data_IF_797468552408
#
_entry.id   IF_797468552408
#
_cell.length_a   1.000
_cell.length_b   1.000
_cell.length_c   1.000
_cell.angle_alpha   90.00
_cell.angle_beta   90.00
_cell.angle_gamma   90.00
#
_symmetry.space_group_name_H-M   'P 1'
#
loop_
_entity.id
_entity.type
_entity.pdbx_description
1 polymer ?
#
# COMPACT_ATOMS: atom_id res chain seq x y z
N UNK A 1 -29.78 -17.96 -4.11
CA UNK A 1 -29.40 -19.69 -4.11
C UNK A 1 -28.13 -20.35 -4.05
N UNK A 2 -27.12 -19.56 -4.88
CA UNK A 2 -26.11 -19.56 -5.20
C UNK A 2 -24.62 -19.39 -4.09
N UNK A 3 -25.35 -18.63 -3.62
CA UNK A 3 -24.29 -18.30 -2.24
C UNK A 3 -23.78 -19.33 -1.31
N UNK A 4 -24.64 -20.46 -0.65
CA UNK A 4 -23.92 -22.05 -0.63
C UNK A 4 -23.13 -22.34 -0.99
N UNK A 5 -22.16 -21.96 -2.23
CA UNK A 5 -21.19 -22.49 -2.73
C UNK A 5 -19.48 -21.59 -2.45
N UNK A 6 -20.07 -20.46 -1.67
CA UNK A 6 -19.03 -19.56 -0.91
C UNK A 6 -18.50 -20.45 0.08
N UNK A 7 -17.67 -20.87 0.08
CA UNK A 7 -16.80 -21.77 1.04
C UNK A 7 -17.13 -20.83 2.46
N UNK A 8 -17.36 -21.87 3.92
CA UNK A 8 -17.49 -21.06 4.96
C UNK A 8 -16.34 -20.34 5.61
N UNK A 9 -15.15 -20.36 5.33
CA UNK A 9 -14.22 -19.51 5.98
C UNK A 9 -14.23 -17.79 5.70
N UNK A 10 -14.57 -18.06 3.93
CA UNK A 10 -15.07 -16.50 3.79
C UNK A 10 -15.98 -15.91 4.15
N UNK A 11 -17.28 -16.21 3.97
CA UNK A 11 -18.85 -15.98 4.78
C UNK A 11 -17.77 -15.86 6.32
N UNK A 12 -17.16 -16.28 6.97
CA UNK A 12 -17.24 -15.95 8.48
C UNK A 12 -16.27 -14.74 8.34
N UNK A 13 -14.97 -14.90 7.34
CA UNK A 13 -14.12 -14.04 7.63
C UNK A 13 -14.97 -12.27 7.24
N UNK A 14 -15.97 -12.29 6.36
CA UNK A 14 -17.07 -11.68 5.94
C UNK A 14 -17.39 -11.22 6.71
N UNK A 15 -18.00 -11.42 8.24
CA UNK A 15 -18.63 -11.04 9.52
C UNK A 15 -17.77 -9.97 10.04
N UNK A 16 -16.83 -9.62 10.00
CA UNK A 16 -15.87 -8.18 9.99
C UNK A 16 -16.55 -7.35 9.92
N UNK A 17 -17.03 -7.35 8.70
CA UNK A 17 -17.32 -6.11 7.51
C UNK A 17 -19.39 -6.36 7.68
N UNK A 18 -19.87 -7.49 7.89
CA UNK A 18 -20.80 -7.92 6.92
C UNK A 18 -21.46 -8.84 8.52
N UNK A 19 -21.57 -8.36 9.62
CA UNK A 19 -21.97 -9.85 10.60
C UNK A 19 -22.87 -10.61 10.29
N UNK A 20 -23.99 -10.24 9.80
CA UNK A 20 -24.89 -11.14 9.61
C UNK A 20 -24.97 -11.68 7.92
N UNK A 21 -23.72 -11.51 6.98
CA UNK A 21 -23.78 -11.75 5.60
C UNK A 21 -25.10 -11.45 5.12
N UNK A 22 -25.66 -10.23 5.21
CA UNK A 22 -26.72 -9.72 4.85
C UNK A 22 -26.64 -9.13 3.59
N UNK A 23 -26.05 -7.97 3.46
CA UNK A 23 -25.56 -7.40 2.95
C UNK A 23 -24.63 -7.44 1.73
N UNK A 24 -23.76 -8.26 1.97
CA UNK A 24 -22.60 -8.87 1.14
C UNK A 24 -22.66 -9.94 0.30
N UNK A 25 -21.91 -10.29 -0.45
CA UNK A 25 -21.90 -11.48 -1.16
C UNK A 25 -20.01 -11.37 -1.32
N UNK A 26 -19.29 -12.30 -0.83
CA UNK A 26 -18.03 -12.49 -1.52
C UNK A 26 -17.60 -13.01 -3.03
N UNK A 27 -17.04 -12.03 -3.23
CA UNK A 27 -16.89 -12.38 -5.13
C UNK A 27 -15.58 -12.60 -5.45
N UNK A 28 -14.60 -11.90 -5.07
CA UNK A 28 -12.89 -12.52 -4.84
C UNK A 28 -12.43 -12.45 -3.54
N UNK A 29 -11.32 -12.53 -3.43
CA UNK A 29 -10.01 -12.27 -2.37
C UNK A 29 -8.54 -12.51 -2.85
N UNK A 30 -7.71 -12.23 -1.77
CA UNK A 30 -6.33 -11.99 -2.01
C UNK A 30 -5.61 -11.41 -1.06
N UNK A 31 -4.33 -11.67 -0.91
CA UNK A 31 -3.85 -10.71 0.18
C UNK A 31 -2.69 -9.65 -0.12
N UNK A 32 -2.48 -8.55 0.68
CA UNK A 32 -0.78 -7.95 0.40
C UNK A 32 0.03 -8.44 0.69
N UNK A 33 1.28 -8.55 0.04
CA UNK A 33 2.27 -8.85 -0.19
C UNK A 33 3.48 -8.20 -0.58
N UNK A 34 4.90 -8.49 -0.55
CA UNK A 34 5.90 -7.70 -1.40
C UNK A 34 6.16 -8.48 -2.62
N UNK A 35 6.04 -7.91 -3.42
CA UNK A 35 6.98 -7.94 -5.13
C UNK A 35 7.82 -7.22 -4.75
N UNK A 36 8.96 -8.52 -5.42
CA UNK A 36 10.71 -8.31 -5.30
C UNK A 36 11.11 -8.89 -6.60
N UNK A 37 12.10 -7.97 -7.01
CA UNK A 37 12.96 -8.45 -8.46
C UNK A 37 14.20 -9.45 -7.69
N UNK A 38 14.03 -10.31 -8.47
CA UNK A 38 15.03 -11.24 -7.92
C UNK A 38 16.73 -10.79 -8.68
N UNK A 39 16.54 -9.93 -9.74
CA UNK A 39 18.12 -9.63 -10.04
C UNK A 39 18.26 -8.58 -9.33
N UNK A 40 17.51 -7.68 -8.34
CA UNK A 40 17.87 -6.61 -7.93
C UNK A 40 18.17 -6.17 -6.08
N UNK A 41 17.56 -7.82 -5.61
CA UNK A 41 17.35 -8.52 -4.55
C UNK A 41 18.55 -9.80 -4.37
N UNK A 42 19.35 -9.44 -3.55
CA UNK A 42 20.21 -10.37 -3.27
C UNK A 42 19.93 -12.15 -2.53
N UNK A 43 18.96 -11.63 -1.61
CA UNK A 43 18.24 -12.72 -0.94
C UNK A 43 17.06 -13.11 -1.12
N UNK A 44 16.12 -13.95 -0.88
CA UNK A 44 15.03 -13.83 -0.62
C UNK A 44 14.09 -13.22 0.56
N UNK A 45 13.17 -12.81 0.16
CA UNK A 45 12.38 -11.39 1.69
C UNK A 45 11.53 -12.49 1.73
N UNK A 46 11.34 -12.80 2.89
CA UNK A 46 10.79 -13.37 3.93
C UNK A 46 9.80 -12.49 4.50
N UNK A 47 9.82 -11.21 4.99
CA UNK A 47 9.59 -9.99 6.24
C UNK A 47 9.56 -8.50 5.82
N UNK A 48 8.55 -8.26 6.28
CA UNK A 48 8.12 -6.56 6.04
C UNK A 48 9.33 -6.18 6.75
N UNK A 49 10.05 -6.50 7.37
CA UNK A 49 11.33 -5.63 7.79
C UNK A 49 12.49 -4.40 6.29
N UNK A 50 12.37 -5.58 5.73
CA UNK A 50 12.65 -5.08 4.41
C UNK A 50 12.70 -3.96 3.93
N UNK A 51 11.04 -3.69 3.95
CA UNK A 51 10.60 -2.07 3.63
C UNK A 51 11.49 -0.67 4.57
N UNK A 52 11.95 -1.30 5.22
CA UNK A 52 13.15 -0.32 6.15
C UNK A 52 14.38 -0.53 5.88
N UNK A 53 15.00 -1.37 5.21
CA UNK A 53 16.21 -1.15 4.85
C UNK A 53 16.64 -0.36 4.15
N UNK A 54 18.14 0.40 4.38
CA UNK A 54 18.55 1.79 3.69
C UNK A 54 19.37 1.18 2.70
N UNK A 55 19.47 -0.05 1.98
CA UNK A 55 19.83 -0.99 1.25
C UNK A 55 19.28 -0.58 0.25
N UNK A 56 17.60 -0.15 0.25
CA UNK A 56 16.65 0.02 -1.40
C UNK A 56 16.39 0.96 -1.24
N UNK A 57 16.62 2.22 -0.25
CA UNK A 57 16.33 3.26 -0.31
C UNK A 57 16.14 3.95 -1.84
N UNK A 58 14.95 4.85 -2.50
CA UNK A 58 14.80 5.00 -3.45
C UNK A 58 14.59 4.42 -4.38
N UNK A 59 13.92 2.43 -3.87
CA UNK A 59 13.91 1.64 -4.86
C UNK A 59 12.49 0.94 -4.02
N UNK A 60 12.02 1.46 -3.34
CA UNK A 60 10.82 0.79 -2.90
C UNK A 60 9.36 1.51 -3.15
N UNK A 61 8.21 0.67 -3.39
CA UNK A 61 6.81 1.23 -3.64
C UNK A 61 6.60 0.71 -2.74
N UNK A 62 5.75 1.77 -1.99
CA UNK A 62 4.48 1.65 -0.65
C UNK A 62 3.26 1.79 -1.30
N UNK A 63 2.52 1.61 -0.44
CA UNK A 63 0.63 1.24 -1.16
C UNK A 63 0.27 2.80 -0.46
N UNK A 64 0.19 3.62 -1.22
CA UNK A 64 -1.42 4.95 -0.86
C UNK A 64 -1.75 4.95 -0.41
N UNK A 65 -2.30 3.85 0.12
CA UNK A 65 -3.89 3.67 0.92
C UNK A 65 -3.32 3.37 2.67
N UNK A 66 -3.85 3.85 3.17
CA UNK A 66 -4.01 4.25 4.79
C UNK A 66 -4.04 2.96 5.43
N UNK A 67 -5.30 2.29 5.14
CA UNK A 67 -5.20 1.31 6.06
C UNK A 67 -4.38 0.01 5.64
N UNK A 68 -3.74 -0.05 4.70
CA UNK A 68 -2.51 -0.75 3.91
C UNK A 68 -1.08 -0.74 4.62
N UNK A 69 -1.03 0.66 4.09
CA UNK A 69 0.38 1.14 5.11
C UNK A 69 0.34 1.21 6.40
N UNK A 70 -0.43 1.08 7.54
CA UNK A 70 -0.65 1.02 8.53
C UNK A 70 -0.99 -0.41 8.77
N UNK A 71 -1.47 -1.46 7.89
CA UNK A 71 -1.15 -2.57 8.55
C UNK A 71 -0.09 -3.40 8.09
N UNK A 72 0.61 -2.75 7.58
CA UNK A 72 1.93 -3.53 7.03
C UNK A 72 2.64 -2.80 8.47
N UNK A 73 2.60 -1.34 8.35
CA UNK A 73 3.48 -1.51 9.76
C UNK A 73 3.06 -2.12 11.32
N UNK A 74 1.67 -2.36 11.65
CA UNK A 74 1.19 -2.78 12.43
C UNK A 74 1.53 -4.35 12.68
N UNK A 75 1.80 -4.88 11.27
CA UNK A 75 1.71 -6.25 11.06
C UNK A 75 3.40 -6.89 11.48
N UNK A 76 4.08 -5.65 11.22
CA UNK A 76 5.74 -5.86 11.54
C UNK A 76 6.04 -5.51 12.68
N UNK A 77 5.35 -4.54 13.54
CA UNK A 77 5.80 -4.16 15.07
C UNK A 77 5.03 -5.50 16.05
N UNK A 78 4.34 -6.25 14.96
CA UNK A 78 3.72 -7.78 15.78
C UNK A 78 2.00 -7.34 16.07
N UNK A 79 1.32 -6.09 16.03
CA UNK A 79 0.29 -5.86 16.51
C UNK A 79 -0.87 -6.50 15.64
N UNK A 80 -2.33 -6.16 15.79
CA UNK A 80 -3.62 -6.58 14.82
C UNK A 80 -3.63 -5.70 13.84
N UNK A 81 -3.34 -5.65 12.71
CA UNK A 81 -4.03 -4.16 11.64
C UNK A 81 -5.40 -3.81 11.89
N UNK A 82 -6.09 -4.44 13.02
CA UNK A 82 -7.14 -4.07 13.12
C UNK A 82 -7.02 -3.23 14.72
N UNK A 83 -6.11 -2.70 14.69
CA UNK A 83 -6.02 -1.82 15.97
C UNK A 83 -6.38 -0.37 16.05
N UNK A 84 -7.30 -0.26 17.50
CA UNK A 84 -7.29 0.99 17.29
C UNK A 84 -7.06 1.75 18.64
N UNK A 85 -5.91 1.36 19.05
CA UNK A 85 -4.68 1.63 20.98
C UNK A 85 -3.94 2.81 20.09
N UNK A 86 -4.35 3.58 20.36
CA UNK A 86 -3.19 4.91 20.37
C UNK A 86 -1.66 5.03 20.16
N UNK A 87 -1.62 4.40 20.78
CA UNK A 87 -0.13 4.04 21.28
C UNK A 87 0.59 2.97 20.04
N UNK A 88 0.04 1.83 20.09
CA UNK A 88 -0.06 1.41 19.25
C UNK A 88 -0.31 1.86 17.35
N UNK A 89 -1.06 2.41 17.23
CA UNK A 89 -1.03 3.42 15.90
C UNK A 89 -0.14 4.56 15.76
N UNK A 90 0.75 5.18 16.86
CA UNK A 90 1.68 6.18 17.25
C UNK A 90 3.11 5.30 16.82
N UNK A 91 2.80 4.25 17.51
CA UNK A 91 4.13 3.83 16.83
C UNK A 91 4.57 3.25 15.77
N UNK A 92 3.35 2.68 15.24
CA UNK A 92 3.26 2.29 13.47
C UNK A 92 3.30 3.71 12.90
N UNK A 93 2.98 4.81 12.91
CA UNK A 93 3.34 6.09 12.57
C UNK A 93 4.79 6.35 12.37
N UNK A 94 5.30 6.57 13.74
CA UNK A 94 6.78 6.61 13.99
C UNK A 94 7.60 5.71 13.09
N UNK A 95 7.39 4.86 12.66
CA UNK A 95 7.74 3.43 12.31
C UNK A 95 7.56 3.94 10.75
N UNK A 96 6.30 4.31 10.32
CA UNK A 96 5.59 4.77 8.37
C UNK A 96 6.84 6.32 8.11
N UNK A 97 6.95 7.16 9.26
CA UNK A 97 7.63 8.04 8.91
C UNK A 97 9.39 7.94 9.08
N UNK A 98 10.04 7.12 9.56
CA UNK A 98 11.28 6.56 9.10
C UNK A 98 11.53 5.60 7.80
N UNK A 99 10.09 5.31 7.60
CA UNK A 99 10.50 4.50 6.22
C UNK A 99 10.44 5.46 4.91
N UNK A 100 9.66 6.73 5.59
CA UNK A 100 9.57 7.44 3.92
C UNK A 100 10.39 7.73 3.38
N UNK A 101 11.63 8.03 3.95
CA UNK A 101 13.08 8.58 3.48
C UNK A 101 13.69 8.08 2.35
N UNK A 102 13.19 5.96 2.71
CA UNK A 102 13.62 4.97 1.98
C UNK A 102 12.55 5.08 0.75
N UNK A 103 11.25 5.25 0.46
CA UNK A 103 10.31 4.91 -0.28
C UNK A 103 10.51 5.89 -1.47
N UNK A 104 10.46 4.81 -2.96
CA UNK A 104 10.56 6.12 -4.13
C UNK A 104 9.26 6.62 -4.60
N UNK A 105 8.56 5.91 -4.09
CA UNK A 105 6.77 6.53 -4.29
C UNK A 105 5.98 5.74 -3.70
N UNK A 106 4.57 6.85 -3.10
CA UNK A 106 3.61 5.86 -2.60
C UNK A 106 2.33 5.38 -3.83
N UNK A 107 2.06 4.65 -4.27
CA UNK A 107 1.22 4.27 -5.44
C UNK A 107 0.36 2.84 -5.07
N UNK A 108 -0.55 3.01 -6.18
CA UNK A 108 -1.79 1.68 -5.83
C UNK A 108 -1.24 1.24 -7.23
N UNK A 109 -2.48 0.92 -8.30
CA UNK A 109 -2.25 0.69 -9.61
C UNK A 109 -1.16 0.43 -10.05
N UNK A 110 -0.04 1.41 -9.90
CA UNK A 110 1.05 2.17 -11.06
C UNK A 110 2.39 1.16 -10.10
N UNK A 111 2.09 0.65 -9.16
CA UNK A 111 3.39 -0.34 -8.82
C UNK A 111 3.48 -1.57 -9.72
N UNK A 112 2.48 -2.22 -10.10
CA UNK A 112 2.17 -3.39 -11.17
C UNK A 112 3.30 -2.58 -12.35
N UNK A 113 3.05 -1.32 -13.15
CA UNK A 113 3.67 -0.66 -14.28
C UNK A 113 5.10 -0.78 -14.32
N UNK A 114 5.55 -0.23 -13.07
CA UNK A 114 6.56 0.04 -12.49
C UNK A 114 7.72 -1.18 -12.26
N UNK A 115 6.75 -1.91 -11.39
CA UNK A 115 7.75 -3.51 -11.30
C UNK A 115 7.83 -4.43 -12.57
N UNK A 116 7.26 -4.37 -13.17
CA UNK A 116 7.35 -4.50 -14.97
C UNK A 116 8.39 -4.01 -15.69
N UNK A 117 8.38 -2.31 -15.59
CA UNK A 117 9.80 -2.11 -15.97
C UNK A 117 10.89 -1.59 -15.44
N UNK A 118 11.08 -2.96 -14.13
CA UNK A 118 12.24 -2.83 -13.26
C UNK A 118 12.67 -1.00 -12.44
N UNK A 119 11.69 -0.59 -12.54
CA UNK A 119 11.84 0.80 -12.17
C UNK A 119 12.13 1.27 -10.29
N UNK A 120 11.75 0.09 -9.67
CA UNK A 120 11.78 -0.39 -8.46
C UNK A 120 12.52 -2.02 -7.46
N UNK A 121 13.03 -2.06 -6.99
CA UNK A 121 13.60 -3.33 -6.38
C UNK A 121 12.28 -4.22 -5.94
N UNK A 122 11.30 -3.17 -4.90
CA UNK A 122 10.86 -3.98 -4.02
C UNK A 122 9.20 -3.08 -4.38
N UNK A 123 7.91 -3.75 -3.98
CA UNK A 123 6.74 -3.08 -4.55
C UNK A 123 5.83 -3.75 -3.61
N UNK A 124 5.25 -2.88 -2.38
CA UNK A 124 3.86 -3.69 -2.08
C UNK A 124 2.80 -3.39 -2.95
N UNK A 125 2.11 -4.63 -3.03
CA UNK A 125 1.31 -4.97 -3.78
C UNK A 125 0.04 -6.13 -3.66
N UNK A 126 -0.75 -6.12 -4.27
CA UNK A 126 -1.81 -7.27 -4.28
C UNK A 126 -1.85 -8.47 -5.06
N UNK A 127 -2.14 -9.22 -4.67
CA UNK A 127 -1.73 -10.94 -4.97
C UNK A 127 -2.24 -11.06 -6.42
N UNK A 128 -3.47 -10.63 -6.72
CA UNK A 128 -3.99 -10.67 -8.17
C UNK A 128 -2.99 -10.06 -8.59
N UNK A 129 -2.77 -8.61 -8.56
CA UNK A 129 -1.58 -7.88 -9.67
C UNK A 129 -0.36 -8.20 -9.77
N UNK A 130 -0.16 -8.78 -8.72
CA UNK A 130 1.64 -9.49 -8.45
C UNK A 130 1.08 -11.08 -9.57
N UNK A 131 0.37 -11.97 -9.56
CA UNK A 131 0.29 -12.99 -10.80
C UNK A 131 0.44 -12.20 -12.19
N UNK A 132 -0.34 -10.93 -12.64
CA UNK A 132 -0.25 -10.56 -13.60
C UNK A 132 1.34 -9.92 -13.91
N UNK A 133 1.84 -8.95 -12.86
CA UNK A 133 3.07 -8.68 -13.30
C UNK A 133 4.33 -9.70 -13.19
N UNK A 134 4.34 -10.66 -12.62
CA UNK A 134 5.09 -12.16 -12.79
C UNK A 134 4.71 -12.58 -14.03
N UNK A 135 3.98 -12.92 -14.73
CA UNK A 135 3.52 -13.20 -15.81
C UNK A 135 3.86 -12.16 -17.24
N UNK A 136 4.35 -11.07 -17.14
CA UNK A 136 5.16 -10.33 -18.22
C UNK A 136 6.44 -9.83 -17.39
N UNK A 137 6.82 -9.92 -15.92
CA UNK A 137 8.13 -9.90 -15.62
C UNK A 137 8.90 -11.37 -14.83
N UNK A 138 8.91 -12.13 -15.35
CA UNK A 138 9.35 -13.63 -15.01
C UNK A 138 10.75 -13.54 -13.91
N UNK A 139 11.24 -11.99 -13.58
CA UNK A 139 12.43 -12.11 -12.80
C UNK A 139 11.32 -11.54 -11.81
N UNK A 140 10.36 -11.12 -11.22
CA UNK A 140 9.76 -10.80 -10.07
C UNK A 140 9.15 -12.48 -9.56
N UNK A 141 9.08 -12.01 -7.98
CA UNK A 141 8.74 -12.97 -6.84
C UNK A 141 8.04 -12.01 -6.27
N UNK A 142 6.84 -13.23 -5.90
CA UNK A 142 5.65 -12.56 -4.58
C UNK A 142 5.83 -13.29 -3.11
N UNK A 143 5.87 -12.63 -2.17
CA UNK A 143 6.00 -13.49 -1.15
C UNK A 143 4.32 -12.80 -0.25
N UNK A 144 4.47 -13.13 0.94
CA UNK A 144 3.65 -13.08 2.13
C UNK A 144 4.14 -13.09 2.99
N UNK A 145 5.04 -12.46 3.37
CA UNK A 145 5.64 -11.92 5.04
C UNK A 145 5.23 -12.64 5.93
N UNK A 146 6.38 -13.53 6.95
CA UNK A 146 6.11 -14.17 8.10
C UNK A 146 5.04 -13.59 9.68
N UNK A 147 5.32 -12.46 9.45
CA UNK A 147 4.69 -11.24 10.26
C UNK A 147 3.32 -11.49 9.71
N UNK A 148 2.49 -12.22 8.75
CA UNK A 148 1.03 -12.02 8.41
C UNK A 148 0.57 -10.86 7.64
N UNK A 149 -0.37 -11.28 6.96
CA UNK A 149 -0.95 -9.78 5.71
C UNK A 149 -2.40 -9.34 5.83
N UNK A 150 -2.31 -8.89 5.46
CA UNK A 150 -4.10 -8.31 5.23
C UNK A 150 -4.70 -9.06 4.04
N UNK A 151 -5.92 -10.32 5.02
CA UNK A 151 -6.43 -11.06 3.73
C UNK A 151 -7.73 -9.95 3.26
N UNK A 152 -7.97 -9.27 2.01
CA UNK A 152 -9.22 -8.61 1.71
C UNK A 152 -9.83 -9.47 1.16
N UNK A 153 -11.41 -8.96 1.17
CA UNK A 153 -12.79 -9.97 0.05
C UNK A 153 -13.34 -8.92 -0.23
N UNK A 154 -13.06 -8.60 -1.79
CA UNK A 154 -14.07 -8.11 -2.56
C UNK A 154 -15.57 -8.56 -2.14
N UNK A 155 -16.83 -7.49 -2.42
CA UNK A 155 -18.09 -8.33 -1.99
C UNK A 155 -18.86 -7.54 -3.26
N UNK A 156 -19.87 -8.38 -3.04
CA UNK A 156 -21.24 -7.24 -4.27
C UNK A 156 -21.80 -6.84 -3.20
N UNK A 157 -22.53 -5.71 -3.74
CA UNK A 157 -23.29 -5.13 -2.73
C UNK A 157 -24.28 -4.18 -3.81
N UNK A 158 -25.50 -4.34 -3.36
CA UNK A 158 -26.58 -3.83 -3.56
C UNK A 158 -27.15 -2.66 -2.98
N UNK A 159 -27.09 -1.51 -3.82
CA UNK A 159 -27.46 -0.13 -2.85
C UNK A 159 -29.01 -0.48 -3.05
N UNK A 160 -29.20 0.95 -1.76
CA UNK A 160 -30.73 0.54 -0.64
C UNK A 160 -31.76 1.34 -1.90
N UNK A 161 -31.43 1.54 -3.22
CA UNK A 161 -32.19 3.04 -3.92
C UNK A 161 -31.77 1.96 -5.23
N UNK A 162 -31.40 1.00 -5.66
CA UNK A 162 -31.72 0.26 -6.96
C UNK A 162 -32.50 -0.01 -7.30
N UNK A 163 -33.24 0.53 -8.38
CA UNK A 163 -34.50 0.26 -8.95
C UNK A 163 -34.44 -1.09 -9.65
N UNK A 164 -33.81 -1.86 -9.97
CA UNK A 164 -33.42 -2.95 -10.59
C UNK A 164 -33.34 -4.12 -9.28
N UNK A 165 -33.70 -4.12 -8.35
CA UNK A 165 -33.27 -4.86 -7.08
C UNK A 165 -33.09 -6.74 -7.47
N UNK A 166 -34.28 -7.39 -7.89
CA UNK A 166 -34.42 -8.20 -7.95
C UNK A 166 -33.25 -9.02 -9.17
N UNK A 167 -33.07 -7.98 -10.44
CA UNK A 167 -31.83 -8.38 -11.31
C UNK A 167 -30.55 -8.60 -11.06
N UNK A 168 -30.20 -7.36 -10.05
CA UNK A 168 -29.23 -7.42 -9.63
C UNK A 168 -28.94 -9.04 -8.64
N UNK A 169 -29.58 -8.86 -7.69
CA UNK A 169 -29.94 -10.11 -7.40
C UNK A 169 -29.61 -11.68 -8.43
N UNK A 170 -30.17 -12.11 -9.23
CA UNK A 170 -29.92 -12.77 -10.27
C UNK A 170 -29.01 -13.08 -10.49
N UNK A 171 -28.53 -11.67 -10.90
CA UNK A 171 -26.78 -11.62 -11.76
C UNK A 171 -25.50 -12.07 -10.66
N UNK A 172 -25.70 -11.74 -9.20
CA UNK A 172 -24.98 -11.76 -8.51
C UNK A 172 -25.52 -13.52 -7.84
N UNK A 173 -26.58 -13.94 -7.93
CA UNK A 173 -26.47 -15.40 -8.22
C UNK A 173 -26.33 -16.35 -9.25
N UNK A 174 -25.88 -15.52 -10.91
CA UNK A 174 -25.23 -16.00 -11.79
C UNK A 174 -23.82 -16.44 -11.58
N UNK A 175 -23.22 -14.97 -10.79
CA UNK A 175 -21.25 -14.90 -10.37
C UNK A 175 -21.21 -16.18 -9.33
N UNK A 176 -22.09 -16.23 -8.74
CA UNK A 176 -21.76 -17.39 -7.86
C UNK A 176 -22.11 -18.98 -8.42
N UNK A 177 -22.26 -18.98 -9.48
CA UNK A 177 -22.05 -20.29 -10.52
C UNK A 177 -20.56 -20.62 -10.19
N UNK A 178 -20.25 -22.49 -9.75
CA UNK A 178 -18.74 -22.94 -9.69
C UNK A 178 -18.02 -22.66 -11.13
N UNK A 179 -18.82 -22.79 -12.31
CA UNK A 179 -18.34 -22.66 -13.68
C UNK A 179 -17.63 -21.27 -14.12
N UNK A 180 -18.98 -20.43 -13.58
CA UNK A 180 -18.76 -18.63 -13.80
C UNK A 180 -18.13 -18.14 -13.21
N UNK A 181 -17.44 -18.50 -11.85
CA UNK A 181 -17.03 -18.13 -10.84
C UNK A 181 -15.52 -18.34 -11.81
N UNK A 182 -15.44 -19.52 -11.68
CA UNK A 182 -14.33 -19.91 -12.20
C UNK A 182 -13.94 -19.00 -13.96
N UNK A 183 -14.70 -19.39 -14.17
CA UNK A 183 -14.03 -18.27 -15.63
C UNK A 183 -13.71 -16.86 -15.34
N UNK A 184 -14.44 -16.19 -14.64
CA UNK A 184 -14.10 -14.97 -14.60
C UNK A 184 -13.13 -14.47 -13.77
N UNK A 185 -12.88 -15.54 -13.10
CA UNK A 185 -11.85 -15.15 -11.66
C UNK A 185 -10.37 -15.37 -12.06
N UNK A 186 -10.35 -16.52 -12.86
CA UNK A 186 -9.13 -17.00 -14.19
C UNK A 186 -9.00 -15.42 -15.09
N UNK A 187 -9.90 -15.10 -15.62
CA UNK A 187 -9.85 -13.74 -16.48
C UNK A 187 -9.25 -12.67 -15.62
N UNK A 188 -9.30 -12.87 -14.94
CA UNK A 188 -9.09 -11.14 -13.56
C UNK A 188 -7.74 -11.19 -13.20
N UNK A 189 -7.25 -12.40 -12.43
CA UNK A 189 -6.12 -13.29 -12.10
C UNK A 189 -6.49 -13.05 -10.53
N UNK A 190 -7.88 -13.57 -9.76
CA UNK A 190 -7.81 -13.52 -8.74
C UNK A 190 -8.44 -14.57 -8.12
N UNK A 191 -8.39 -14.83 -6.80
CA UNK A 191 -8.87 -15.98 -6.36
C UNK A 191 -10.46 -16.07 -5.96
N UNK A 192 -10.69 -17.24 -5.95
CA UNK A 192 -12.35 -17.23 -5.80
C UNK A 192 -12.37 -17.85 -4.69
N UNK A 193 -13.38 -17.51 -3.46
CA UNK A 193 -13.73 -17.85 -3.00
C UNK A 193 -14.76 -19.12 -2.68
N UNK A 194 -15.59 -19.44 -3.94
CA UNK A 194 -15.92 -20.42 -4.38
C UNK A 194 -15.13 -22.02 -4.39
N UNK A 195 -15.64 -22.31 -3.35
CA UNK A 195 -14.58 -24.16 -2.79
C UNK A 195 -15.21 -24.99 -4.37
N UNK A 196 -16.13 -25.14 -5.07
CA UNK A 196 -16.46 -25.71 -5.83
C UNK A 196 -16.13 -25.05 -7.43
N UNK A 197 -15.71 -23.59 -7.53
CA UNK A 197 -15.20 -23.07 -8.67
C UNK A 197 -13.79 -23.82 -8.74
N UNK A 198 -12.95 -23.94 -7.42
CA UNK A 198 -11.47 -24.71 -8.18
C UNK A 198 -11.34 -26.24 -8.50
N UNK A 199 -12.75 -26.48 -8.97
CA UNK A 199 -12.83 -27.95 -9.97
C UNK A 199 -12.64 -27.34 -11.36
N UNK A 200 -12.79 -26.09 -12.01
CA UNK A 200 -12.92 -25.79 -13.08
C UNK A 200 -11.39 -24.98 -13.26
N UNK A 201 -10.81 -24.80 -12.77
CA UNK A 201 -9.49 -23.67 -12.69
C UNK A 201 -8.61 -24.79 -13.05
N UNK A 202 -7.62 -24.51 -13.66
CA UNK A 202 -6.02 -25.12 -14.14
C UNK A 202 -5.21 -25.28 -12.40
N UNK A 203 -4.41 -26.67 -12.49
CA UNK A 203 -3.43 -27.16 -11.25
C UNK A 203 -2.76 -25.67 -11.07
N UNK A 204 -2.32 -25.40 -12.08
CA UNK A 204 -1.10 -24.31 -11.97
C UNK A 204 -2.03 -23.43 -10.78
N UNK A 205 -3.14 -22.50 -11.12
CA UNK A 205 -3.87 -21.98 -10.51
C UNK A 205 -4.02 -22.39 -8.83
N UNK A 206 -4.55 -23.57 -8.59
CA UNK A 206 -5.05 -23.40 -7.46
C UNK A 206 -3.83 -24.37 -6.74
N UNK A 207 -2.72 -24.70 -7.19
CA UNK A 207 -1.58 -24.73 -6.31
C UNK A 207 -0.56 -23.97 -6.50
N UNK A 208 -0.60 -22.41 -6.94
CA UNK A 208 -0.32 -20.94 -6.91
C UNK A 208 -0.08 -20.98 -5.19
N UNK A 209 0.80 -20.48 -4.52
CA UNK A 209 0.89 -20.04 -2.96
C UNK A 209 0.79 -18.28 -3.24
N UNK A 210 0.91 -17.93 -4.43
CA UNK A 210 0.33 -16.30 -4.14
C UNK A 210 -1.11 -16.42 -4.25
N UNK A 211 -2.20 -17.20 -5.29
CA UNK A 211 -3.52 -17.62 -5.48
C UNK A 211 -4.40 -17.91 -3.87
N UNK A 212 -3.76 -19.28 -4.13
CA UNK A 212 -4.14 -20.22 -2.79
C UNK A 212 -2.79 -20.34 -1.32
N UNK A 213 -2.75 -18.98 -0.66
CA UNK A 213 -1.64 -19.48 0.40
C UNK A 213 -2.05 -20.90 1.01
N UNK A 214 -0.70 -21.40 1.67
CA UNK A 214 -1.18 -22.40 2.98
C UNK A 214 -2.00 -21.89 4.30
N UNK A 215 -2.76 -22.83 4.86
CA UNK A 215 -3.73 -22.99 6.19
C UNK A 215 -2.33 -21.95 7.30
N UNK A 216 -1.31 -21.94 7.28
CA UNK A 216 -0.52 -21.62 8.05
C UNK A 216 -0.63 -20.14 8.11
N UNK A 217 -0.15 -19.74 6.65
CA UNK A 217 -0.07 -18.36 5.99
C UNK A 217 -1.26 -17.56 6.50
N UNK A 218 -2.74 -18.33 6.03
CA UNK A 218 -4.13 -17.90 6.04
C UNK A 218 -4.07 -17.07 7.89
N UNK A 219 -3.77 -18.41 8.33
CA UNK A 219 -4.23 -18.50 9.90
C UNK A 219 -3.17 -16.94 10.54
N UNK A 220 -2.29 -16.27 10.06
CA UNK A 220 -1.13 -15.52 11.05
C UNK A 220 -1.89 -14.04 9.99
N UNK A 221 -3.07 -14.33 8.69
CA UNK A 221 -3.30 -12.93 8.20
C UNK A 221 -4.83 -12.41 8.83
N UNK A 222 -4.98 -11.21 8.74
CA UNK A 222 -6.19 -11.10 9.06
C UNK A 222 -6.78 -10.03 7.99
N UNK A 223 -8.64 -10.24 8.19
CA UNK A 223 -9.03 -9.32 7.29
C UNK A 223 -9.46 -8.01 8.00
N UNK A 224 -9.43 -7.00 7.15
CA UNK A 224 -9.89 -5.84 7.73
C UNK A 224 -11.42 -5.74 8.33
N UNK A 225 -11.73 -5.02 9.49
CA UNK A 225 -12.77 -4.73 10.20
C UNK A 225 -13.11 -3.60 10.08
N UNK A 226 -14.87 -3.19 10.16
CA UNK A 226 -14.73 -1.89 10.72
C UNK A 226 -14.49 -1.19 12.06
N UNK A 227 -13.46 0.04 11.76
CA UNK A 227 -12.73 0.30 12.73
C UNK A 227 -13.45 1.78 13.78
N UNK A 228 -14.62 1.90 13.30
CA UNK A 228 -15.77 3.01 13.52
C UNK A 228 -15.01 4.77 12.96
N UNK A 229 -15.85 5.74 13.50
CA UNK A 229 -15.23 6.91 13.08
C UNK A 229 -14.34 7.24 13.32
N UNK A 230 -14.28 6.86 14.51
CA UNK A 230 -13.29 7.73 15.34
C UNK A 230 -11.86 7.10 14.98
N UNK A 231 -11.69 6.12 15.58
CA UNK A 231 -10.42 5.13 15.27
C UNK A 231 -9.91 5.84 13.53
N UNK A 232 -10.70 5.46 12.77
CA UNK A 232 -10.39 5.75 11.28
C UNK A 232 -10.34 7.00 11.13
N UNK A 233 -10.63 8.46 11.49
CA UNK A 233 -10.06 9.57 11.41
C UNK A 233 -8.38 9.93 12.29
N UNK A 234 -8.64 9.43 13.29
CA UNK A 234 -7.14 9.36 14.06
C UNK A 234 -6.34 8.55 13.08
N UNK A 235 -6.16 7.47 12.62
CA UNK A 235 -5.53 6.73 11.45
C UNK A 235 -5.41 7.76 10.27
N UNK A 236 -6.30 8.58 9.68
CA UNK A 236 -6.29 9.49 8.74
C UNK A 236 -5.65 10.65 8.76
N UNK A 237 -5.26 11.31 10.25
CA UNK A 237 -4.98 12.09 10.75
C UNK A 237 -3.62 11.66 10.50
N UNK A 238 -2.96 10.68 11.15
CA UNK A 238 -1.61 10.10 11.92
C UNK A 238 -0.98 10.11 9.90
N UNK A 239 -1.92 9.58 9.21
CA UNK A 239 -1.50 9.00 8.03
C UNK A 239 -1.01 10.48 7.05
N UNK A 240 -1.68 11.34 6.75
CA UNK A 240 -1.24 12.95 6.72
C UNK A 240 0.07 13.39 7.31
N UNK A 241 -0.07 13.53 8.48
CA UNK A 241 1.48 13.37 9.20
C UNK A 241 2.56 13.08 8.79
N UNK A 242 2.24 11.31 8.32
CA UNK A 242 3.39 10.90 7.35
C UNK A 242 3.58 11.44 6.45
N UNK A 243 2.66 11.30 5.40
CA UNK A 243 2.74 12.27 4.21
C UNK A 243 3.63 13.55 4.09
N UNK A 244 2.94 14.42 5.13
CA UNK A 244 4.06 15.92 5.24
C UNK A 244 4.87 15.77 6.47
N UNK A 245 5.87 15.01 6.81
CA UNK A 245 6.82 15.00 7.30
C UNK A 245 8.10 15.12 6.53
N UNK A 246 8.57 16.10 7.25
CA UNK A 246 10.27 16.69 6.13
C UNK A 246 11.35 15.78 7.23
N UNK A 247 12.01 14.85 6.16
CA UNK A 247 13.12 14.44 6.45
C UNK A 247 13.79 15.44 7.32
N UNK A 248 14.82 15.31 8.64
CA UNK A 248 15.85 15.93 8.75
C UNK A 248 16.88 16.57 7.70
N UNK A 249 17.16 15.72 6.80
CA UNK A 249 17.53 16.32 5.56
C UNK A 249 17.81 17.15 4.80
N UNK A 250 16.08 16.87 4.62
CA UNK A 250 15.35 17.84 3.50
C UNK A 250 15.57 19.09 4.54
N UNK A 251 15.37 19.56 5.64
CA UNK A 251 14.58 20.33 6.39
C UNK A 251 16.48 20.65 7.25
N UNK A 252 17.42 20.06 6.70
CA UNK A 252 18.60 20.76 6.67
C UNK A 252 19.68 21.26 5.41
N UNK A 253 18.74 20.63 4.63
CA UNK A 253 19.13 21.34 3.36
C UNK A 253 18.58 22.40 3.12
N UNK A 254 17.78 22.72 3.56
CA UNK A 254 16.93 24.17 3.05
C UNK A 254 17.57 25.43 3.76
N UNK A 255 17.90 24.80 5.23
CA UNK A 255 18.41 26.09 6.28
C UNK A 255 19.60 26.00 5.24
N UNK A 256 20.64 25.35 5.28
CA UNK A 256 21.82 25.43 4.79
C UNK A 256 22.01 26.37 3.28
N UNK A 257 20.78 26.12 2.58
CA UNK A 257 21.24 27.08 1.66
C UNK A 257 20.20 28.14 2.03
N UNK A 258 19.10 28.34 2.66
CA UNK A 258 18.98 29.85 3.21
C UNK A 258 19.75 30.99 3.67
N UNK A 259 20.98 30.11 4.49
CA UNK A 259 22.03 30.89 5.02
C UNK A 259 23.36 31.09 4.28
N UNK A 260 23.47 30.04 3.00
CA UNK A 260 24.07 31.06 1.98
C UNK A 260 23.53 32.35 1.40
N UNK A 261 22.34 31.87 0.56
CA UNK A 261 21.51 32.69 0.09
C UNK A 261 21.74 34.26 1.15
N UNK A 262 21.81 34.06 2.46
CA UNK A 262 21.87 35.13 3.89
C UNK A 262 22.92 36.06 3.33
N UNK A 263 24.16 35.03 3.07
CA UNK A 263 25.76 35.66 3.19
C UNK A 263 26.27 35.92 1.66
N UNK A 264 25.43 35.48 0.60
CA UNK A 264 25.90 36.57 -0.82
C UNK A 264 25.11 37.45 -0.56
N UNK A 265 23.99 38.08 0.14
CA UNK A 265 22.91 39.35 0.47
C UNK A 265 23.89 39.91 0.96
N UNK A 266 24.36 39.59 2.11
CA UNK A 266 25.12 40.45 3.01
C UNK A 266 26.65 40.90 1.96
N UNK A 267 26.91 39.85 1.10
CA UNK A 267 28.23 40.94 0.13
C UNK A 267 27.61 41.78 -0.67
N UNK A 268 26.54 41.49 -1.26
CA UNK A 268 25.80 42.24 -2.07
C UNK A 268 25.59 43.64 -1.44
N UNK A 269 25.00 43.23 -0.45
CA UNK A 269 24.98 44.53 0.40
C UNK A 269 25.90 45.32 0.52
N UNK A 270 26.78 44.83 1.35
CA UNK A 270 28.52 45.34 1.62
C UNK A 270 28.82 46.22 0.63
N UNK A 271 28.84 45.35 -0.64
CA UNK A 271 29.44 45.74 -1.80
C UNK A 271 29.23 47.41 -2.47
N UNK A 272 27.46 47.25 -2.61
CA UNK A 272 26.67 48.98 -2.68
C UNK A 272 26.75 49.55 -1.65
N UNK A 273 27.06 49.35 -0.49
CA UNK A 273 27.30 50.47 0.55
C UNK A 273 28.81 50.99 0.44
N UNK A 274 29.52 49.99 0.24
CA UNK A 274 30.58 51.01 -0.07
C UNK A 274 31.29 51.34 -1.59
N UNK A 275 30.48 51.14 -2.54
CA UNK A 275 30.61 51.88 -3.47
C UNK A 275 29.45 53.12 -3.21
N UNK A 276 28.48 52.91 -2.83
CA UNK A 276 27.78 54.63 -2.34
C UNK A 276 28.95 55.25 -1.87
N UNK A 277 29.81 54.98 -0.62
CA UNK A 277 30.23 55.48 0.21
C UNK A 277 31.35 56.19 -0.86
N UNK A 278 32.32 55.63 -1.80
CA UNK A 278 33.65 55.94 -2.51
C UNK A 278 32.93 56.94 -3.42
N UNK A 279 31.76 56.74 -4.36
CA UNK A 279 31.22 57.89 -4.65
C UNK A 279 30.64 59.43 -4.08
N UNK A 280 30.18 58.64 -2.69
CA UNK A 280 29.99 59.90 -1.90
C UNK A 280 31.51 60.95 -1.68
N UNK A 281 32.63 60.23 -1.14
CA UNK A 281 33.95 60.79 -0.74
C UNK A 281 34.13 61.76 -2.46
N UNK A 282 34.08 61.28 -3.59
CA UNK A 282 34.77 61.74 -4.94
C UNK A 282 33.49 62.94 -4.87
N UNK A 283 32.31 63.23 -4.87
CA UNK A 283 32.05 64.28 -5.01
C UNK A 283 32.44 65.13 -3.95
N UNK A 284 32.85 64.91 -3.03
CA UNK A 284 33.17 65.71 -1.68
C UNK A 284 35.12 66.74 -2.33
N UNK A 285 35.54 66.09 -2.76
CA UNK A 285 36.36 66.28 -3.27
C UNK A 285 36.40 67.29 -4.85
N UNK A 286 35.33 66.97 -5.58
CA UNK A 286 35.26 67.81 -6.42
C UNK A 286 34.53 69.06 -6.29
N UNK A 287 34.06 69.51 -4.97
CA UNK A 287 33.40 70.23 -4.87
C UNK A 287 34.25 71.50 -3.45
N UNK A 288 35.27 70.82 -2.97
CA UNK A 288 36.83 71.66 -2.83
C UNK A 288 37.59 72.43 -3.61
#
# INVERSE_FOLDING_TARGET
PNIKNIGKDYLERSKEFDPENKYSVPYCWGTVGILYNKTMVDEPIDSWSVLWDEKYKDNILMQDSVRDAFGVALKYLGYSLNSTDLDELNEAKDLLTRQKPLVQAYVIDQVRDKMIGNEAAIGVIYSGEAIYTQQENPNLEYVIPKEGSNLWIDSWVIPKNAEHKENAEQFINFLCRPDISAANLDYIGYSTPETAAKDYLDEDVTSSPVSYPDDETLARSESFAELGVEATQVMNDLWLSVKTSTSNTTLYLILTIAAIAAVILFFVISGIVRRRKKARRCRKWKQA
#
